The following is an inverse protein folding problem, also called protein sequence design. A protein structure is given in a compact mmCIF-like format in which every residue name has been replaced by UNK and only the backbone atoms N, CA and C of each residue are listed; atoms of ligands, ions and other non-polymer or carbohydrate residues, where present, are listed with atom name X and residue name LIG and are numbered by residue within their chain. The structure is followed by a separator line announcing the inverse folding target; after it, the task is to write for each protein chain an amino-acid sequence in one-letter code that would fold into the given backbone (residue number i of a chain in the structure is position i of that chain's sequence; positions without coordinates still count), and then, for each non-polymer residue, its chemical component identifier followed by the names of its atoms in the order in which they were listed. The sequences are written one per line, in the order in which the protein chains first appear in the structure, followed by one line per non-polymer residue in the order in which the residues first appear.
data_IF_225202407856
#
_entry.id   IF_225202407856
#
_cell.length_a   1.000
_cell.length_b   1.000
_cell.length_c   1.000
_cell.angle_alpha   90.00
_cell.angle_beta   90.00
_cell.angle_gamma   90.00
#
_symmetry.space_group_name_H-M   'P 1'
#
loop_
_entity.id
_entity.type
_entity.pdbx_description
1 polymer ?
#
# COMPACT_ATOMS: atom_id res chain seq x y z
N UNK A 1 3.71 17.98 -16.39
CA UNK A 1 3.82 16.37 -16.96
C UNK A 1 2.85 16.34 -18.10
N UNK A 2 3.65 15.90 -19.22
CA UNK A 2 2.71 15.41 -20.71
C UNK A 2 2.62 14.15 -20.28
N UNK A 3 0.89 14.19 -19.77
CA UNK A 3 0.39 12.71 -19.53
C UNK A 3 -0.32 12.58 -21.14
N UNK A 4 0.01 11.20 -21.84
CA UNK A 4 -0.71 10.81 -22.17
C UNK A 4 -2.23 10.45 -22.13
N UNK A 5 -2.66 10.66 -23.59
CA UNK A 5 -3.92 10.38 -23.62
C UNK A 5 -4.68 9.74 -22.95
N UNK A 6 -4.50 7.81 -22.76
CA UNK A 6 -4.32 6.81 -22.23
C UNK A 6 -4.52 6.99 -20.64
N UNK A 7 -3.37 7.29 -20.16
CA UNK A 7 -3.63 7.70 -18.84
C UNK A 7 -4.53 9.00 -18.43
N UNK A 8 -4.80 9.81 -19.11
CA UNK A 8 -5.75 11.07 -19.00
C UNK A 8 -6.93 10.15 -18.72
N UNK A 9 -7.35 9.36 -19.75
CA UNK A 9 -8.86 8.36 -19.78
C UNK A 9 -8.90 7.83 -18.35
N UNK A 10 -7.32 7.15 -17.95
CA UNK A 10 -7.71 6.35 -16.75
C UNK A 10 -7.69 7.31 -15.45
N UNK A 11 -7.04 8.27 -15.48
CA UNK A 11 -7.28 9.47 -14.52
C UNK A 11 -8.51 9.65 -14.31
N UNK A 12 -9.37 10.27 -15.16
CA UNK A 12 -11.00 11.19 -15.90
C UNK A 12 -11.55 9.67 -14.92
N UNK A 13 -11.61 8.22 -15.42
CA UNK A 13 -12.42 6.95 -14.99
C UNK A 13 -11.85 6.86 -12.73
N UNK A 14 -11.17 7.37 -12.89
CA UNK A 14 -10.45 6.81 -11.44
C UNK A 14 -11.63 7.35 -10.02
N UNK A 15 -12.69 7.12 -9.95
CA UNK A 15 -13.73 7.37 -9.23
C UNK A 15 -15.03 6.56 -9.32
N UNK A 16 -15.79 6.01 -8.38
CA UNK A 16 -16.58 5.30 -8.68
C UNK A 16 -18.30 5.97 -8.64
N UNK A 17 -18.11 7.55 -8.85
CA UNK A 17 -19.13 8.02 -9.37
C UNK A 17 -18.94 9.66 -9.91
N UNK A 18 -19.12 9.60 -11.16
CA UNK A 18 -18.73 10.85 -12.30
C UNK A 18 -19.40 12.32 -11.94
N UNK A 19 -18.08 13.36 -11.31
CA UNK A 19 -18.89 14.21 -10.51
C UNK A 19 -18.67 15.30 -11.59
N UNK A 20 -19.52 16.60 -11.63
CA UNK A 20 -18.77 18.36 -12.79
C UNK A 20 -18.29 17.48 -14.19
N UNK A 21 -17.80 18.31 -14.57
CA UNK A 21 -17.15 17.86 -15.88
C UNK A 21 -16.63 16.46 -16.04
N UNK A 22 -16.69 15.80 -15.47
CA UNK A 22 -15.44 15.02 -15.91
C UNK A 22 -15.94 14.21 -17.10
N UNK A 23 -17.24 13.32 -17.20
CA UNK A 23 -18.11 13.23 -18.40
C UNK A 23 -18.04 13.39 -19.69
N UNK A 24 -17.40 14.91 -19.69
CA UNK A 24 -17.27 15.92 -20.64
C UNK A 24 -15.58 15.56 -21.24
N UNK A 25 -14.81 15.64 -20.20
CA UNK A 25 -13.12 14.88 -20.07
C UNK A 25 -12.96 13.69 -20.62
N UNK A 26 -13.32 12.83 -20.16
CA UNK A 26 -13.75 11.55 -20.78
C UNK A 26 -13.96 11.42 -22.14
N UNK A 27 -15.24 12.01 -22.57
CA UNK A 27 -15.67 12.16 -24.01
C UNK A 27 -14.74 12.41 -24.99
N UNK A 28 -14.05 13.48 -24.74
CA UNK A 28 -13.06 14.44 -25.32
C UNK A 28 -12.16 13.16 -25.45
N UNK A 29 -11.70 12.70 -24.59
CA UNK A 29 -10.37 11.94 -24.45
C UNK A 29 -10.17 10.33 -25.76
N UNK A 30 -12.23 9.87 -25.26
CA UNK A 30 -12.08 8.59 -26.15
C UNK A 30 -12.52 9.18 -27.20
N UNK A 31 -13.08 10.78 -28.29
CA UNK A 31 -12.58 11.27 -29.49
C UNK A 31 -11.31 11.29 -30.30
N UNK A 32 -10.63 10.88 -29.67
CA UNK A 32 -9.17 10.81 -29.79
C UNK A 32 -8.73 9.43 -30.32
N UNK A 33 -7.35 9.47 -31.13
CA UNK A 33 -7.04 8.09 -31.58
C UNK A 33 -5.94 7.41 -30.16
N UNK A 34 -7.05 6.04 -29.21
CA UNK A 34 -6.21 5.71 -28.26
C UNK A 34 -5.05 4.44 -28.96
N UNK A 35 -4.56 3.90 -28.38
CA UNK A 35 -3.96 2.38 -27.76
C UNK A 35 -4.26 2.26 -26.70
N UNK A 36 -6.05 1.27 -27.05
CA UNK A 36 -6.59 0.87 -25.79
C UNK A 36 -5.85 -0.90 -25.51
N UNK A 37 -4.81 -1.53 -26.18
CA UNK A 37 -4.07 -2.10 -25.58
C UNK A 37 -3.23 -1.61 -24.15
N UNK A 38 -2.61 -0.61 -24.38
CA UNK A 38 -2.07 -0.13 -23.47
C UNK A 38 -3.17 0.66 -22.19
N UNK A 39 -4.31 0.97 -22.95
CA UNK A 39 -5.47 1.20 -21.61
C UNK A 39 -5.57 0.07 -20.98
N UNK A 40 -5.90 -1.16 -21.42
CA UNK A 40 -6.19 -2.58 -20.65
C UNK A 40 -4.88 -2.81 -19.91
N UNK A 41 -4.04 -2.76 -20.24
CA UNK A 41 -2.85 -3.32 -19.78
C UNK A 41 -2.31 -2.44 -18.66
N UNK A 42 -2.80 -0.81 -18.60
CA UNK A 42 -2.42 -0.23 -17.75
C UNK A 42 -3.93 -0.49 -16.48
N UNK A 43 -5.11 -0.49 -17.00
CA UNK A 43 -6.03 -0.54 -16.11
C UNK A 43 -6.09 -1.58 -15.47
N UNK A 44 -5.38 -2.97 -15.55
CA UNK A 44 -5.08 -4.02 -15.19
C UNK A 44 -4.25 -3.91 -14.44
N UNK A 45 -2.64 -3.73 -14.66
CA UNK A 45 -2.03 -3.44 -13.73
C UNK A 45 -2.11 -2.55 -12.47
N UNK A 46 -3.16 -1.62 -12.59
CA UNK A 46 -3.56 -1.03 -11.15
C UNK A 46 -4.51 -1.22 -11.12
N UNK A 47 -5.49 -2.55 -11.53
CA UNK A 47 -6.56 -2.73 -10.41
C UNK A 47 -7.49 -2.37 -10.35
N UNK A 48 -7.77 -1.01 -11.68
CA UNK A 48 -8.55 -0.21 -11.69
C UNK A 48 -10.07 -0.72 -12.87
N UNK A 49 -9.68 -1.84 -13.99
CA UNK A 49 -10.75 -2.22 -15.03
C UNK A 49 -11.87 -2.18 -14.61
N UNK A 50 -12.61 -2.44 -13.28
CA UNK A 50 -13.77 -2.39 -13.18
C UNK A 50 -14.37 -0.94 -12.73
N UNK A 51 -13.21 -0.14 -12.30
CA UNK A 51 -14.23 1.36 -12.41
C UNK A 51 -14.26 2.14 -14.03
N UNK A 52 -13.16 1.14 -14.58
CA UNK A 52 -12.88 1.96 -16.13
C UNK A 52 -14.34 1.15 -17.18
N UNK A 53 -14.58 -0.02 -16.82
CA UNK A 53 -15.93 -0.32 -17.09
C UNK A 53 -17.12 0.29 -16.37
N UNK A 54 -17.12 0.91 -15.40
CA UNK A 54 -18.32 1.51 -15.05
C UNK A 54 -18.51 2.78 -15.61
N UNK A 55 -17.44 3.48 -15.20
CA UNK A 55 -17.29 4.65 -16.08
C UNK A 55 -17.40 4.87 -17.94
N UNK A 56 -17.06 4.13 -17.96
CA UNK A 56 -17.44 3.94 -19.84
C UNK A 56 -18.34 3.32 -20.35
N UNK A 57 -19.05 2.35 -19.46
CA UNK A 57 -20.51 2.02 -19.79
C UNK A 57 -21.51 2.87 -20.03
N UNK A 58 -21.36 3.81 -18.61
CA UNK A 58 -22.00 5.11 -19.11
C UNK A 58 -22.08 6.04 -20.16
N UNK A 59 -20.86 6.26 -20.98
CA UNK A 59 -20.21 7.55 -21.93
C UNK A 59 -21.03 6.67 -23.37
N UNK A 60 -20.25 5.08 -23.48
CA UNK A 60 -20.12 4.47 -24.68
C UNK A 60 -21.62 4.41 -25.71
N UNK A 61 -22.49 4.93 -24.91
CA UNK A 61 -23.56 4.61 -25.83
C UNK A 61 -23.75 5.74 -27.38
N UNK A 62 -22.82 6.31 -27.50
CA UNK A 62 -22.84 7.29 -28.00
C UNK A 62 -20.90 7.22 -29.05
N UNK A 63 -20.27 6.60 -28.45
CA UNK A 63 -18.99 7.13 -28.95
C UNK A 63 -18.01 5.55 -29.10
N UNK A 64 -17.38 5.35 -30.46
CA UNK A 64 -16.89 4.53 -30.69
C UNK A 64 -15.57 3.53 -30.00
N UNK A 65 -16.25 2.83 -28.90
CA UNK A 65 -15.18 2.04 -28.02
C UNK A 65 -14.84 0.78 -28.67
N UNK A 66 -13.80 0.15 -29.14
CA UNK A 66 -13.94 -1.57 -29.18
C UNK A 66 -14.68 -2.31 -28.75
N UNK A 67 -15.52 -3.20 -29.17
CA UNK A 67 -16.11 -4.28 -28.47
C UNK A 67 -15.74 -5.18 -27.93
N UNK A 68 -14.43 -5.58 -28.43
CA UNK A 68 -13.56 -6.19 -27.56
C UNK A 68 -13.13 -5.79 -26.42
N UNK A 69 -12.52 -4.18 -26.18
CA UNK A 69 -12.11 -3.47 -24.78
C UNK A 69 -13.43 -3.77 -23.80
N UNK A 70 -14.73 -3.43 -24.04
CA UNK A 70 -15.84 -2.88 -23.15
C UNK A 70 -16.18 -4.64 -22.86
N UNK A 71 -15.86 -5.37 -23.88
CA UNK A 71 -16.09 -7.03 -23.19
C UNK A 71 -15.18 -7.78 -22.25
N UNK A 72 -13.66 -7.33 -22.25
CA UNK A 72 -12.56 -7.22 -21.87
C UNK A 72 -13.05 -6.77 -20.39
N UNK A 73 -13.92 -5.23 -20.17
CA UNK A 73 -13.79 -4.26 -18.96
C UNK A 73 -14.71 -5.13 -18.50
N UNK A 74 -15.74 -4.76 -19.09
CA UNK A 74 -17.70 -6.31 -18.52
C UNK A 74 -16.77 -7.31 -18.18
N UNK A 75 -15.98 -8.04 -18.30
CA UNK A 75 -15.58 -9.91 -17.81
C UNK A 75 -14.91 -9.35 -16.36
N UNK A 76 -14.25 -8.06 -16.40
CA UNK A 76 -13.05 -7.75 -15.23
C UNK A 76 -14.14 -7.06 -14.22
N UNK A 77 -15.22 -6.55 -14.84
CA UNK A 77 -15.91 -6.30 -13.80
C UNK A 77 -17.04 -7.48 -12.51
N UNK A 78 -17.72 -8.37 -13.59
CA UNK A 78 -18.11 -9.28 -13.36
C UNK A 78 -17.67 -9.89 -12.28
N UNK A 79 -16.09 -10.57 -12.67
CA UNK A 79 -15.44 -11.43 -12.27
C UNK A 79 -15.06 -11.07 -10.77
N UNK A 80 -14.96 -9.74 -10.77
CA UNK A 80 -14.59 -9.04 -9.59
C UNK A 80 -15.96 -8.84 -8.58
N UNK A 81 -17.23 -8.70 -8.94
CA UNK A 81 -18.28 -8.81 -8.47
C UNK A 81 -18.49 -10.19 -7.95
N UNK A 82 -18.27 -11.01 -8.62
CA UNK A 82 -18.57 -12.55 -8.52
C UNK A 82 -17.06 -12.94 -6.85
N UNK A 83 -16.43 -12.59 -7.17
CA UNK A 83 -15.25 -13.00 -6.10
C UNK A 83 -15.48 -12.03 -4.92
N UNK A 84 -15.85 -11.08 -5.12
CA UNK A 84 -16.47 -10.34 -4.02
C UNK A 84 -17.22 -10.68 -3.26
N UNK A 85 -18.74 -11.08 -3.79
CA UNK A 85 -19.55 -11.95 -2.96
C UNK A 85 -19.08 -13.55 -2.37
N UNK A 86 -18.22 -13.67 -2.91
CA UNK A 86 -17.66 -15.00 -1.98
C UNK A 86 -16.84 -14.40 -1.32
N UNK A 87 -15.89 -13.61 -1.12
CA UNK A 87 -15.27 -13.15 -0.05
C UNK A 87 -15.98 -12.76 0.66
N UNK A 88 -17.14 -11.59 0.78
CA UNK A 88 -18.23 -11.13 1.45
C UNK A 88 -18.85 -12.46 2.46
N UNK A 89 -19.19 -13.36 1.89
CA UNK A 89 -19.69 -14.63 2.40
C UNK A 89 -18.83 -15.02 3.47
N UNK A 90 -17.20 -15.47 2.78
CA UNK A 90 -16.37 -15.97 3.41
C UNK A 90 -16.06 -15.15 5.00
N UNK A 91 -16.25 -13.70 4.73
CA UNK A 91 -15.84 -12.88 5.86
C UNK A 91 -17.20 -12.50 6.81
N UNK A 92 -18.33 -12.87 6.46
CA UNK A 92 -19.45 -13.41 7.48
C UNK A 92 -19.18 -14.34 8.42
N UNK A 93 -18.70 -15.86 7.63
CA UNK A 93 -18.65 -16.93 8.06
C UNK A 93 -17.22 -16.40 9.48
N UNK A 94 -16.34 -16.12 9.33
CA UNK A 94 -15.23 -15.21 9.97
C UNK A 94 -15.69 -14.76 11.17
N UNK A 95 -16.10 -13.72 10.70
CA UNK A 95 -17.08 -12.87 11.71
C UNK A 95 -18.04 -13.45 12.89
N UNK A 96 -18.95 -14.22 12.50
CA UNK A 96 -19.36 -14.82 13.36
C UNK A 96 -18.58 -15.82 14.29
N UNK A 97 -17.98 -16.80 13.57
CA UNK A 97 -16.94 -17.82 14.54
C UNK A 97 -15.87 -16.37 15.54
N UNK A 98 -15.96 -15.65 15.02
CA UNK A 98 -14.86 -14.25 15.65
C UNK A 98 -15.69 -13.90 17.13
N UNK A 99 -17.30 -13.73 16.69
CA UNK A 99 -18.07 -13.05 17.67
C UNK A 99 -18.65 -14.35 18.70
N UNK A 100 -18.59 -15.41 18.09
CA UNK A 100 -19.07 -16.97 18.88
C UNK A 100 -18.32 -17.25 19.95
N UNK A 101 -16.73 -16.99 19.89
CA UNK A 101 -15.28 -17.32 20.43
C UNK A 101 -15.57 -15.80 21.32
N UNK A 102 -16.35 -15.10 21.47
CA UNK A 102 -15.81 -13.03 22.36
C UNK A 102 -14.81 -12.44 21.46
N UNK A 103 -13.83 -12.48 20.24
CA UNK A 103 -13.08 -12.01 19.61
C UNK A 103 -13.88 -11.01 19.19
N UNK A 104 -13.03 -9.96 19.64
CA UNK A 104 -13.62 -8.48 18.90
C UNK A 104 -12.41 -8.15 17.42
N UNK A 105 -13.36 -8.13 16.22
CA UNK A 105 -12.32 -7.36 15.12
C UNK A 105 -13.16 -6.16 14.18
N UNK A 106 -11.87 -5.42 13.71
CA UNK A 106 -12.23 -4.09 12.97
C UNK A 106 -12.01 -4.94 11.59
N UNK A 107 -12.95 -4.38 10.95
CA UNK A 107 -12.66 -4.91 9.25
C UNK A 107 -11.87 -3.74 8.61
N UNK A 108 -10.78 -3.98 8.17
CA UNK A 108 -9.69 -3.14 7.68
C UNK A 108 -10.35 -2.86 5.99
N UNK A 109 -9.79 -2.20 5.02
CA UNK A 109 -9.52 -1.72 3.82
C UNK A 109 -10.73 -1.80 3.02
N UNK A 110 -10.22 -2.85 2.14
CA UNK A 110 -11.08 -3.07 1.05
C UNK A 110 -12.46 -4.40 1.10
N UNK A 111 -12.58 -4.69 2.02
CA UNK A 111 -13.87 -4.88 2.66
C UNK A 111 -14.84 -4.23 3.09
N UNK A 112 -14.29 -3.25 3.70
CA UNK A 112 -15.20 -1.74 4.14
C UNK A 112 -15.13 -0.96 2.94
N UNK A 113 -14.23 -0.40 2.11
CA UNK A 113 -14.30 0.45 1.28
C UNK A 113 -15.65 0.19 0.01
N UNK A 114 -15.08 -1.37 -0.28
CA UNK A 114 -16.34 -1.65 -1.33
C UNK A 114 -17.74 -1.66 -1.26
N UNK A 115 -18.36 -1.43 -0.14
CA UNK A 115 -19.31 -1.60 0.46
C UNK A 115 -19.41 -0.36 1.45
N UNK A 116 -18.98 0.51 1.68
CA UNK A 116 -19.08 1.99 2.30
C UNK A 116 -18.50 3.10 1.51
N UNK A 117 -17.92 3.29 0.87
CA UNK A 117 -17.19 4.46 0.42
C UNK A 117 -17.43 4.04 -1.56
N UNK A 118 -17.62 3.10 -1.90
CA UNK A 118 -17.49 3.07 -3.47
C UNK A 118 -19.48 2.69 -3.62
N UNK A 119 -20.07 1.96 -2.78
CA UNK A 119 -21.40 1.51 -2.47
C UNK A 119 -22.09 0.54 -3.71
N UNK A 120 -21.02 0.07 -4.10
CA UNK A 120 -20.57 -0.84 -5.63
C UNK A 120 -19.41 -1.80 -5.03
N UNK A 121 -19.76 -3.42 -4.70
CA UNK A 121 -18.65 -4.00 -4.30
C UNK A 121 -17.78 -4.51 -5.92
N UNK A 122 -18.30 -4.82 -6.61
CA UNK A 122 -18.10 -4.82 -8.06
C UNK A 122 -16.95 -4.09 -8.53
N UNK A 123 -16.77 -2.43 -7.70
CA UNK A 123 -16.09 -1.75 -8.25
C UNK A 123 -14.88 -1.58 -7.59
N UNK A 124 -14.68 -2.23 -6.66
CA UNK A 124 -13.10 -2.11 -5.76
C UNK A 124 -12.49 -3.82 -5.67
N UNK A 125 -11.67 -4.02 -6.31
CA UNK A 125 -11.20 -5.40 -6.75
C UNK A 125 -10.15 -5.60 -5.18
N UNK A 126 -10.88 -6.96 -4.21
CA UNK A 126 -10.43 -7.11 -3.12
C UNK A 126 -9.41 -8.59 -3.33
N UNK A 127 -7.66 -8.67 -3.07
CA UNK A 127 -7.41 -9.93 -3.25
C UNK A 127 -7.54 -10.82 -2.04
N UNK A 128 -7.56 -10.03 -0.81
CA UNK A 128 -7.45 -10.54 0.63
C UNK A 128 -8.49 -9.79 1.35
N UNK A 129 -8.81 -10.58 2.68
CA UNK A 129 -9.58 -9.78 4.06
C UNK A 129 -8.62 -9.75 4.96
N UNK A 130 -8.84 -8.44 5.34
CA UNK A 130 -7.68 -7.88 6.33
C UNK A 130 -8.25 -7.48 7.37
N UNK A 131 -7.67 -7.90 8.60
CA UNK A 131 -9.08 -8.07 10.45
C UNK A 131 -7.89 -7.44 11.01
N UNK A 132 -8.47 -6.34 11.68
CA UNK A 132 -7.31 -6.33 12.90
C UNK A 132 -7.94 -6.82 14.28
N UNK A 133 -7.19 -7.28 15.24
CA UNK A 133 -7.68 -7.95 16.25
C UNK A 133 -6.59 -7.22 17.56
N UNK A 134 -7.52 -7.44 19.11
CA UNK A 134 -6.11 -7.02 19.81
C UNK A 134 -4.84 -8.07 19.75
N UNK A 135 -3.99 -7.40 20.18
CA UNK A 135 -2.65 -8.15 20.50
C UNK A 135 -2.96 -9.36 21.67
N UNK A 136 -3.23 -9.08 22.36
CA UNK A 136 -3.53 -10.09 23.79
C UNK A 136 -4.84 -11.46 23.19
N UNK A 137 -5.48 -11.53 21.50
CA UNK A 137 -6.57 -11.87 20.93
C UNK A 137 -5.74 -12.89 20.03
N UNK A 138 -4.66 -12.50 20.07
CA UNK A 138 -3.83 -13.62 18.60
C UNK A 138 -3.40 -15.15 18.52
N UNK A 139 -3.51 -15.38 19.77
CA UNK A 139 -3.61 -16.80 19.95
C UNK A 139 -4.77 -17.35 19.77
N UNK A 140 -6.13 -16.97 20.50
CA UNK A 140 -7.29 -17.53 20.49
C UNK A 140 -7.60 -16.79 18.65
N UNK A 141 -7.30 -15.99 18.02
CA UNK A 141 -7.75 -15.85 16.70
C UNK A 141 -6.73 -16.98 15.76
N UNK A 142 -5.70 -17.37 16.30
CA UNK A 142 -5.09 -18.37 15.14
C UNK A 142 -5.70 -19.78 15.38
N UNK A 143 -6.38 -20.25 16.63
CA UNK A 143 -6.90 -21.41 16.73
C UNK A 143 -8.46 -21.49 16.00
N UNK A 144 -8.85 -20.25 16.02
CA UNK A 144 -10.53 -19.94 15.23
C UNK A 144 -9.61 -20.26 13.43
N UNK A 145 -9.08 -19.45 13.34
CA UNK A 145 -8.63 -19.46 11.90
C UNK A 145 -8.21 -20.96 11.48
N UNK A 146 -7.71 -21.74 12.00
CA UNK A 146 -7.24 -23.38 12.23
C UNK A 146 -8.19 -24.19 11.98
N UNK A 147 -9.29 -23.48 12.72
CA UNK A 147 -10.43 -24.39 13.14
C UNK A 147 -11.56 -23.87 12.20
N UNK A 148 -11.33 -23.02 10.90
CA UNK A 148 -12.03 -22.23 10.00
C UNK A 148 -11.13 -22.76 8.65
N UNK A 149 -10.23 -24.06 8.89
CA UNK A 149 -9.70 -24.67 8.02
C UNK A 149 -8.89 -23.80 6.88
N UNK A 150 -8.51 -22.95 7.73
CA UNK A 150 -7.19 -22.01 7.34
C UNK A 150 -6.01 -22.03 7.83
N UNK A 151 -4.85 -22.25 6.57
CA UNK A 151 -3.39 -22.80 7.10
C UNK A 151 -2.89 -21.91 7.19
N UNK A 152 -2.05 -21.27 8.32
CA UNK A 152 -0.50 -20.22 8.39
C UNK A 152 0.14 -20.17 6.85
N UNK A 153 0.14 -19.04 6.55
CA UNK A 153 1.00 -19.13 4.83
C UNK A 153 2.11 -17.96 5.52
N UNK A 154 3.33 -18.30 5.45
CA UNK A 154 4.88 -17.59 5.69
C UNK A 154 6.03 -18.47 6.00
N UNK A 155 7.52 -17.61 5.65
CA UNK A 155 7.98 -18.63 5.15
C UNK A 155 9.01 -18.96 6.57
N UNK A 156 8.69 -17.97 7.68
CA UNK A 156 9.53 -18.25 8.56
C UNK A 156 8.37 -18.66 9.51
N UNK A 157 8.66 -19.40 10.31
CA UNK A 157 7.62 -19.90 11.75
C UNK A 157 6.23 -18.54 12.02
N UNK A 158 5.08 -18.80 13.04
CA UNK A 158 4.40 -17.94 13.26
C UNK A 158 5.03 -17.05 14.21
N UNK A 159 5.75 -17.29 15.56
CA UNK A 159 6.49 -17.00 16.53
C UNK A 159 6.78 -15.40 15.84
N UNK A 160 8.03 -15.80 14.87
CA UNK A 160 8.76 -15.29 14.18
C UNK A 160 8.26 -13.76 13.37
N UNK A 161 6.76 -13.94 13.17
CA UNK A 161 5.78 -12.94 12.73
C UNK A 161 5.06 -12.00 13.55
N UNK A 162 5.05 -12.62 15.23
CA UNK A 162 4.42 -12.07 16.50
C UNK A 162 5.48 -10.87 16.64
N UNK A 163 6.58 -11.54 16.34
CA UNK A 163 7.47 -10.56 17.14
C UNK A 163 8.15 -9.15 15.55
N UNK A 164 7.42 -9.81 14.93
CA UNK A 164 8.64 -8.72 13.52
C UNK A 164 7.48 -7.90 13.04
N UNK A 165 6.11 -8.65 12.78
CA UNK A 165 5.13 -8.27 11.05
C UNK A 165 4.37 -7.50 11.79
N UNK A 166 3.29 -7.11 11.14
CA UNK A 166 1.97 -6.65 11.71
C UNK A 166 0.91 -7.15 11.90
N UNK A 167 1.19 -8.14 10.76
CA UNK A 167 -0.06 -9.27 10.47
C UNK A 167 0.51 -10.53 10.23
N UNK A 168 -0.12 -11.42 10.53
CA UNK A 168 -0.29 -13.27 10.14
C UNK A 168 -1.56 -13.34 8.92
N UNK A 169 -0.81 -14.11 7.73
CA UNK A 169 -1.65 -14.28 6.81
C UNK A 169 -1.86 -16.13 6.26
N UNK A 170 -3.14 -16.16 6.39
CA UNK A 170 -3.51 -17.40 6.53
C UNK A 170 -4.67 -17.67 4.61
N UNK A 171 -3.85 -18.89 4.25
CA UNK A 171 -5.28 -19.17 3.35
C UNK A 171 -6.18 -20.49 3.64
N UNK A 172 -7.26 -20.66 3.11
CA UNK A 172 -8.00 -21.58 3.26
C UNK A 172 -7.51 -22.30 2.25
N UNK A 173 -7.58 -23.93 2.96
CA UNK A 173 -7.27 -25.17 2.38
C UNK A 173 -7.57 -25.23 0.83
N UNK A 174 -9.12 -25.47 0.78
CA UNK A 174 -9.21 -25.58 -0.54
C UNK A 174 -9.75 -24.21 -1.48
N UNK A 175 -10.08 -22.85 -0.58
CA UNK A 175 -10.84 -21.82 -1.57
C UNK A 175 -9.60 -20.69 -1.93
N UNK A 176 -8.31 -20.93 -1.82
CA UNK A 176 -7.61 -20.11 -2.30
C UNK A 176 -8.03 -18.82 -1.95
N UNK A 177 -8.58 -18.21 -0.85
CA UNK A 177 -8.97 -16.65 -0.14
C UNK A 177 -7.78 -16.76 0.88
N UNK A 178 -6.94 -15.82 1.10
CA UNK A 178 -6.32 -15.12 2.02
C UNK A 178 -6.55 -14.40 3.26
N UNK A 179 -6.57 -14.55 4.02
CA UNK A 179 -7.26 -13.42 5.31
C UNK A 179 -5.88 -13.01 5.79
N UNK A 180 -5.77 -11.68 6.02
CA UNK A 180 -4.63 -11.13 7.05
C UNK A 180 -5.26 -10.87 8.68
N UNK A 181 -4.63 -11.25 9.45
CA UNK A 181 -4.68 -11.13 11.13
C UNK A 181 -3.71 -10.22 11.34
N UNK A 182 -4.02 -8.90 11.38
CA UNK A 182 -3.41 -7.14 11.80
C UNK A 182 -3.82 -7.46 13.27
N UNK A 183 -2.43 -7.24 13.95
CA UNK A 183 -2.65 -6.60 15.16
C UNK A 183 -2.19 -4.88 15.34
N UNK A 184 -1.53 -4.47 14.08
CA UNK A 184 -0.79 -3.32 14.21
C UNK A 184 -0.85 -2.84 12.67
N UNK A 185 -0.65 -1.96 11.94
CA UNK A 185 -0.64 -1.39 10.81
C UNK A 185 0.93 -1.37 10.04
N UNK A 186 2.19 -1.66 10.96
CA UNK A 186 3.25 -1.71 10.55
C UNK A 186 4.31 -2.52 10.75
N UNK A 187 5.05 -3.20 10.39
CA UNK A 187 6.47 -3.74 10.66
C UNK A 187 7.03 -3.24 11.61
N UNK A 188 8.22 -4.27 12.29
CA UNK A 188 8.61 -3.94 13.59
C UNK A 188 9.83 -2.86 13.00
N UNK A 189 10.65 -3.60 11.92
CA UNK A 189 11.40 -3.32 11.15
C UNK A 189 11.10 -2.05 10.23
N UNK A 190 9.99 -1.79 10.17
CA UNK A 190 9.42 -0.17 9.06
C UNK A 190 9.78 0.49 9.32
N UNK A 191 10.22 1.59 8.53
CA UNK A 191 10.66 3.12 8.33
C UNK A 191 9.84 3.59 10.01
N UNK A 192 8.82 3.77 9.18
CA UNK A 192 7.65 4.74 10.21
C UNK A 192 7.03 3.97 11.20
N UNK A 193 7.79 2.80 11.91
CA UNK A 193 7.45 2.28 12.93
C UNK A 193 7.97 3.23 14.37
N UNK A 194 9.02 4.05 13.84
CA UNK A 194 9.57 4.82 14.96
C UNK A 194 9.03 5.70 15.36
N UNK A 195 7.65 5.95 14.93
CA UNK A 195 7.06 7.25 15.97
C UNK A 195 5.57 6.69 15.97
N UNK A 196 5.10 5.32 15.29
CA UNK A 196 3.42 4.64 15.73
C UNK A 196 4.27 3.85 16.69
N UNK A 197 3.21 4.65 17.88
CA UNK A 197 3.71 3.78 19.57
C UNK A 197 2.16 2.75 19.44
N UNK A 198 2.60 1.92 20.28
CA UNK A 198 1.12 1.06 20.69
C UNK A 198 0.12 2.09 20.51
N UNK A 199 -0.09 3.11 20.98
CA UNK A 199 -1.25 3.84 22.04
C UNK A 199 -2.19 3.81 20.38
N UNK A 200 -1.56 4.30 19.11
CA UNK A 200 -2.35 4.52 17.87
C UNK A 200 -2.92 3.41 17.52
N UNK A 201 -2.99 2.36 18.12
CA UNK A 201 -3.82 0.95 17.69
C UNK A 201 -5.06 1.12 18.48
N UNK A 202 -4.51 1.11 19.80
CA UNK A 202 -5.92 1.48 20.96
C UNK A 202 -6.55 2.28 20.98
N UNK A 203 -6.31 3.20 20.62
CA UNK A 203 -7.46 4.31 20.01
C UNK A 203 -8.21 3.92 19.05
N UNK A 204 -7.68 3.55 17.52
CA UNK A 204 -8.42 3.14 16.96
C UNK A 204 -9.73 2.16 17.20
N UNK A 205 -9.41 1.35 18.38
CA UNK A 205 -10.46 0.42 18.71
C UNK A 205 -11.05 1.12 19.81
N UNK A 206 -10.60 2.06 20.34
CA UNK A 206 -11.94 3.55 21.25
C UNK A 206 -12.68 3.97 20.16
N UNK A 207 -12.03 4.51 18.80
CA UNK A 207 -12.46 5.03 17.94
C UNK A 207 -13.54 4.25 16.62
N UNK A 208 -13.44 3.09 16.82
CA UNK A 208 -13.95 2.41 15.98
C UNK A 208 -15.13 2.40 15.87
N UNK A 209 -16.10 2.78 14.07
CA UNK A 209 -17.29 2.81 14.44
C UNK A 209 -18.15 1.47 14.47
N UNK A 210 -19.15 1.33 14.53
CA UNK A 210 -19.89 0.42 14.48
C UNK A 210 -20.89 0.35 13.22
N UNK A 211 -20.72 -0.62 12.43
CA UNK A 211 -21.40 -0.97 10.75
C UNK A 211 -22.29 -1.89 10.98
N UNK A 212 -23.42 -2.15 9.83
CA UNK A 212 -24.03 -3.15 9.91
C UNK A 212 -23.62 -3.79 9.26
N UNK A 213 -23.54 -5.06 8.76
CA UNK A 213 -22.29 -5.99 7.49
C UNK A 213 -23.36 -7.64 7.81
N UNK A 214 -24.16 -7.57 6.53
CA UNK A 214 -25.34 -8.32 6.31
C UNK A 214 -26.07 -9.47 7.27
N UNK A 215 -26.00 -8.32 8.43
CA UNK A 215 -27.27 -8.28 10.07
C UNK A 215 -26.32 -8.46 10.69
N UNK A 216 -24.99 -8.70 10.67
CA UNK A 216 -24.15 -9.19 11.71
C UNK A 216 -23.73 -7.22 12.02
N UNK A 217 -23.29 -7.14 13.36
CA UNK A 217 -22.57 -5.75 13.67
C UNK A 217 -21.42 -5.45 13.79
N UNK A 218 -20.52 -4.86 12.96
CA UNK A 218 -19.11 -4.96 12.93
C UNK A 218 -18.78 -4.01 13.17
N UNK A 219 -17.19 -3.98 13.57
CA UNK A 219 -16.50 -2.51 13.62
C UNK A 219 -15.45 -2.04 12.35
N UNK A 220 -15.36 -1.12 12.02
CA UNK A 220 -14.41 -0.41 11.44
C UNK A 220 -13.81 0.93 11.89
N UNK A 221 -12.47 1.37 11.42
CA UNK A 221 -12.58 2.04 11.41
C UNK A 221 -12.52 3.70 11.39
N UNK A 222 -12.76 4.66 12.19
CA UNK A 222 -13.15 6.20 12.32
C UNK A 222 -12.63 6.69 10.60
N UNK A 223 -13.16 7.41 10.19
CA UNK A 223 -12.59 7.99 8.74
C UNK A 223 -11.76 8.41 8.75
N UNK A 224 -10.82 9.26 10.23
CA UNK A 224 -9.71 9.70 10.40
C UNK A 224 -8.34 8.62 10.10
N UNK A 225 -8.70 7.68 10.97
CA UNK A 225 -7.94 6.46 11.08
C UNK A 225 -7.57 5.70 9.74
N UNK A 226 -9.37 5.59 9.21
CA UNK A 226 -8.95 4.49 7.81
C UNK A 226 -8.42 5.67 6.42
N UNK A 227 -8.30 6.99 6.84
CA UNK A 227 -7.43 7.70 5.78
C UNK A 227 -6.04 7.79 6.48
N UNK A 228 -5.58 7.48 7.61
CA UNK A 228 -4.04 7.35 8.20
C UNK A 228 -3.54 5.92 7.58
N UNK A 229 -4.40 5.03 7.94
CA UNK A 229 -4.27 3.53 7.47
C UNK A 229 -4.06 3.35 6.21
N UNK A 230 -4.81 4.11 4.91
CA UNK A 230 -4.70 4.09 3.24
C UNK A 230 -3.39 4.65 3.07
N UNK A 231 -2.84 5.76 3.61
CA UNK A 231 -1.73 6.36 3.33
C UNK A 231 -0.58 5.91 3.56
N UNK A 232 -0.91 4.94 4.84
CA UNK A 232 0.55 4.35 5.48
C UNK A 232 0.73 3.07 4.63
N UNK A 233 -0.25 2.43 4.31
CA UNK A 233 -0.31 1.14 3.13
C UNK A 233 -0.05 1.84 1.93
N UNK A 234 -0.03 2.39 1.16
CA UNK A 234 0.30 3.43 -0.06
C UNK A 234 1.74 3.40 0.26
N UNK A 235 2.25 4.23 1.32
CA UNK A 235 3.52 4.51 0.48
C UNK A 235 4.43 2.98 1.08
N UNK A 236 3.86 2.12 2.08
CA UNK A 236 4.25 1.06 2.08
C UNK A 236 4.37 -0.01 0.84
N UNK A 237 3.72 -0.36 -0.14
CA UNK A 237 3.25 -0.77 -0.78
C UNK A 237 4.37 -0.09 -1.74
N UNK A 238 4.09 1.27 -2.19
CA UNK A 238 5.19 1.84 -3.08
C UNK A 238 6.88 1.69 -2.99
N UNK A 239 7.30 1.84 -1.40
CA UNK A 239 8.65 2.04 -1.13
C UNK A 239 9.26 0.84 -0.07
N UNK A 240 7.88 0.33 0.78
CA UNK A 240 8.60 -0.88 1.77
C UNK A 240 8.12 -2.53 1.04
N UNK A 241 8.19 -2.53 0.00
CA UNK A 241 8.05 -3.84 -0.40
C UNK A 241 9.67 -4.53 0.02
N UNK A 242 9.02 -6.28 -0.20
CA UNK A 242 10.18 -6.93 0.60
C UNK A 242 11.97 -7.09 -0.09
N UNK A 243 11.52 -6.60 -1.62
CA UNK A 243 12.44 -6.39 -2.87
C UNK A 243 13.31 -4.56 -2.35
N UNK A 244 12.81 -3.83 -1.25
CA UNK A 244 13.07 -2.75 -1.53
C UNK A 244 13.16 -1.24 -2.71
N UNK A 245 12.67 -1.71 -3.34
CA UNK A 245 12.32 -0.88 -4.59
C UNK A 245 11.23 -0.76 -4.79
N UNK A 246 10.42 0.55 -5.61
CA UNK A 246 9.68 1.10 -5.71
C UNK A 246 8.64 -0.01 -6.73
N UNK A 247 7.37 0.10 -6.62
CA UNK A 247 6.25 -0.52 -7.30
C UNK A 247 5.43 0.43 -7.91
N UNK A 248 4.58 0.56 -8.91
CA UNK A 248 3.89 1.20 -9.26
C UNK A 248 2.07 0.08 -9.35
N UNK A 249 2.58 -0.86 -9.79
CA UNK A 249 1.63 -2.09 -9.43
C UNK A 249 0.69 -1.85 -8.84
N UNK A 250 -0.69 -1.83 -9.18
CA UNK A 250 -1.96 -0.99 -8.03
C UNK A 250 -1.87 0.23 -7.27
N UNK A 251 -1.45 1.35 -7.82
CA UNK A 251 -1.02 2.41 -7.32
C UNK A 251 -2.59 3.61 -7.44
N UNK A 252 -2.96 3.30 -8.46
CA UNK A 252 -3.92 3.83 -8.88
C UNK A 252 -5.18 3.50 -8.23
N UNK A 253 -5.44 2.42 -7.81
CA UNK A 253 -6.72 1.66 -6.78
C UNK A 253 -6.49 2.21 -5.42
N UNK A 254 -5.17 2.33 -4.86
CA UNK A 254 -5.09 2.83 -3.51
C UNK A 254 -4.73 4.36 -3.44
N UNK A 255 -4.74 5.39 -4.79
CA UNK A 255 -5.21 6.15 -4.60
C UNK A 255 -6.27 6.80 -4.35
N UNK A 256 -7.18 5.89 -5.40
CA UNK A 256 -8.79 6.21 -5.05
C UNK A 256 -9.22 5.84 -4.18
N UNK A 257 -8.73 4.98 -3.76
CA UNK A 257 -9.41 4.49 -2.46
C UNK A 257 -9.38 5.84 -1.19
N UNK A 258 -7.90 6.36 -1.33
CA UNK A 258 -7.72 7.45 -0.46
C UNK A 258 -8.63 8.91 -1.05
N UNK A 259 -8.77 8.84 -2.36
CA UNK A 259 -10.15 10.32 -2.45
C UNK A 259 -11.13 9.49 -2.04
N UNK A 260 -11.79 8.73 -2.75
CA UNK A 260 -12.85 8.48 -2.46
C UNK A 260 -13.49 8.53 -1.04
N UNK A 261 -12.33 8.15 -0.34
CA UNK A 261 -12.76 7.98 1.02
C UNK A 261 -12.38 9.73 2.01
N UNK A 262 -12.27 10.31 1.41
CA UNK A 262 -11.52 11.91 1.66
C UNK A 262 -13.46 12.25 1.03
N UNK A 263 -13.42 12.69 -0.24
CA UNK A 263 -14.46 12.55 -0.77
C UNK A 263 -15.91 12.14 -0.02
N UNK A 264 -15.69 11.05 0.38
CA UNK A 264 -17.24 10.19 1.17
C UNK A 264 -17.26 10.88 2.49
N UNK A 265 -16.10 11.01 3.14
CA UNK A 265 -16.17 11.79 5.01
C UNK A 265 -15.85 13.33 4.82
N UNK A 266 -15.94 13.95 3.50
CA UNK A 266 -15.44 15.17 3.33
C UNK A 266 -16.12 16.31 5.09
N UNK A 267 -17.26 15.74 5.32
CA UNK A 267 -18.16 16.98 6.12
C UNK A 267 -18.26 15.74 7.68
N UNK A 268 -17.49 14.91 7.59
CA UNK A 268 -17.02 13.85 9.07
C UNK A 268 -16.59 13.77 9.56
N UNK A 269 -14.88 14.57 8.42
CA UNK A 269 -13.38 14.41 9.20
C UNK A 269 -13.66 15.48 10.02
N UNK A 270 -12.99 15.61 11.21
CA UNK A 270 -12.44 16.66 12.08
C UNK A 270 -11.10 16.48 11.78
N UNK A 271 -10.53 17.87 10.77
CA UNK A 271 -9.15 17.75 10.36
C UNK A 271 -8.12 18.53 11.79
N UNK A 272 -8.64 19.56 12.67
CA UNK A 272 -8.23 19.72 13.78
C UNK A 272 -7.36 18.84 14.25
N UNK A 273 -8.47 17.55 15.02
CA UNK A 273 -7.82 16.27 15.69
C UNK A 273 -7.06 15.77 14.99
N UNK A 274 -7.43 15.59 13.46
CA UNK A 274 -7.02 14.55 12.53
C UNK A 274 -5.30 14.69 12.54
N UNK A 275 -5.13 16.61 12.36
CA UNK A 275 -3.97 16.82 12.30
C UNK A 275 -3.27 16.40 13.87
N UNK A 276 -3.47 17.48 14.67
CA UNK A 276 -2.77 16.79 15.65
C UNK A 276 -2.15 14.94 16.43
N UNK A 277 -3.11 14.30 16.05
CA UNK A 277 -2.64 13.01 16.10
C UNK A 277 -1.58 13.26 14.96
N UNK A 278 -1.43 13.14 13.65
CA UNK A 278 -0.21 12.71 12.76
C UNK A 278 0.59 13.79 13.05
N UNK A 279 0.54 14.83 13.83
CA UNK A 279 2.03 15.36 14.22
C UNK A 279 2.59 14.25 15.87
N UNK A 280 1.40 13.98 16.86
CA UNK A 280 1.56 13.46 17.93
C UNK A 280 2.47 12.29 17.08
N UNK A 281 2.23 11.53 16.39
CA UNK A 281 2.85 10.12 15.62
C UNK A 281 3.87 10.50 14.52
N UNK A 282 4.21 12.41 14.60
CA UNK A 282 4.96 12.27 13.84
C UNK A 282 4.66 11.53 11.95
N UNK A 283 3.95 11.37 11.98
CA UNK A 283 3.44 10.91 10.73
C UNK A 283 3.09 12.03 9.34
N UNK A 284 2.53 13.32 9.74
CA UNK A 284 2.33 14.77 9.15
C UNK A 284 2.42 15.00 7.90
N UNK A 285 3.88 14.56 7.91
CA UNK A 285 4.69 15.09 6.34
C UNK A 285 4.44 13.49 5.53
N UNK A 286 4.26 12.49 5.93
CA UNK A 286 4.04 11.24 5.12
C UNK A 286 2.49 11.70 4.68
N UNK A 287 1.79 12.20 5.91
CA UNK A 287 0.11 12.61 5.43
C UNK A 287 0.04 13.40 4.10
N UNK A 288 0.75 14.66 4.06
CA UNK A 288 0.41 15.66 3.20
C UNK A 288 1.44 15.29 1.68
N UNK A 289 2.68 14.34 2.24
CA UNK A 289 3.18 14.04 0.92
C UNK A 289 1.89 13.25 0.09
N UNK A 290 0.94 12.36 0.65
CA UNK A 290 0.37 11.56 0.10
C UNK A 290 -0.69 12.12 -0.61
N UNK A 291 -1.32 13.00 0.12
CA UNK A 291 -2.60 13.96 0.00
C UNK A 291 -1.99 14.96 -1.48
N UNK A 292 -0.68 15.38 -1.63
CA UNK A 292 -0.28 16.13 -2.79
C UNK A 292 0.44 15.23 -3.74
N UNK A 293 -0.09 13.73 -3.52
CA UNK A 293 0.13 12.79 -4.95
C UNK A 293 -1.06 12.68 -5.33
N UNK A 294 -2.25 12.42 -4.18
CA UNK A 294 -3.57 12.32 -5.01
C UNK A 294 -3.99 13.71 -5.54
N UNK A 295 -3.92 14.55 -4.94
CA UNK A 295 -4.08 15.97 -5.10
C UNK A 295 -3.72 15.99 -6.93
N UNK A 296 -2.35 15.81 -7.01
CA UNK A 296 -1.86 15.93 -8.85
C UNK A 296 -2.35 15.03 -9.45
N UNK A 297 -2.32 13.87 -9.03
CA UNK A 297 -2.87 12.56 -9.77
C UNK A 297 -4.37 12.73 -9.95
N UNK A 298 -5.57 13.03 -9.40
CA UNK A 298 -6.80 13.19 -9.19
C UNK A 298 -7.10 14.49 -10.33
N UNK A 299 -6.28 15.72 -10.15
CA UNK A 299 -6.29 16.60 -10.99
C UNK A 299 -7.50 17.17 -10.60
N UNK A 300 -8.02 17.10 -9.11
CA UNK A 300 -8.98 17.85 -8.06
C UNK A 300 -8.84 18.96 -7.64
N UNK A 301 -9.27 19.93 -7.42
CA UNK A 301 -8.90 21.41 -6.60
C UNK A 301 -10.34 21.56 -5.62
N UNK A 302 -10.82 20.67 -5.09
CA UNK A 302 -11.84 20.39 -4.10
C UNK A 302 -11.28 20.44 -2.52
N UNK A 303 -12.32 21.80 -2.05
CA UNK A 303 -11.95 22.28 -0.69
C UNK A 303 -11.49 20.87 0.27
N UNK A 304 -11.94 19.95 -0.03
CA UNK A 304 -11.40 18.74 0.78
C UNK A 304 -9.97 18.32 0.86
N UNK A 305 -9.63 18.89 -0.37
CA UNK A 305 -7.72 18.70 -0.39
C UNK A 305 -7.26 19.97 -0.09
N UNK A 306 -7.78 21.11 -0.14
CA UNK A 306 -7.30 22.42 0.05
C UNK A 306 -6.87 22.16 2.00
N UNK A 307 -8.25 21.80 2.91
CA UNK A 307 -8.73 21.54 4.20
C UNK A 307 -7.23 20.61 4.47
N UNK A 308 -7.23 19.43 3.75
CA UNK A 308 -5.77 18.25 3.90
C UNK A 308 -4.99 18.58 4.21
N UNK A 309 -4.80 19.81 2.64
CA UNK A 309 -3.22 20.53 2.82
C UNK A 309 -2.92 21.32 3.36
N UNK A 310 -3.69 22.31 4.19
CA UNK A 310 -3.83 23.18 4.88
C UNK A 310 -3.95 23.08 6.40
N UNK A 311 -4.09 21.74 6.76
CA UNK A 311 -3.89 20.97 8.03
C UNK A 311 -2.38 20.58 8.36
N UNK A 312 -1.61 20.36 7.43
CA UNK A 312 -0.63 19.92 7.71
C UNK A 312 0.78 21.45 7.03
N UNK A 313 1.48 21.70 8.48
CA UNK A 313 2.69 22.53 7.61
C UNK A 313 3.60 22.29 5.95
N UNK A 314 4.03 22.97 5.04
CA UNK A 314 4.66 22.19 4.15
C UNK A 314 6.31 22.54 4.93
N UNK A 315 6.76 21.52 5.33
CA UNK A 315 8.39 21.75 5.16
C UNK A 315 8.73 20.81 3.73
N UNK A 316 9.54 21.92 3.28
CA UNK A 316 10.55 21.80 2.16
C UNK A 316 9.76 20.34 1.39
N UNK A 317 8.76 20.97 1.15
CA UNK A 317 8.27 19.44 0.01
C UNK A 317 9.20 19.21 -0.91
N UNK A 318 9.40 18.11 -1.48
CA UNK A 318 10.42 17.87 -2.69
C UNK A 318 8.97 17.59 -3.61
N UNK A 319 8.73 19.24 -4.24
CA UNK A 319 7.76 18.97 -5.64
C UNK A 319 8.26 17.79 -6.89
N UNK A 320 9.50 17.54 -6.71
CA UNK A 320 10.41 16.76 -7.77
C UNK A 320 10.14 15.18 -7.35
N UNK A 321 10.55 14.90 -6.18
CA UNK A 321 9.83 13.81 -5.47
C UNK A 321 8.83 13.69 -6.04
N UNK A 322 7.34 14.19 -5.46
CA UNK A 322 5.67 13.78 -5.95
C UNK A 322 5.84 14.12 -7.56
N UNK A 323 6.37 14.58 -8.03
CA UNK A 323 6.09 14.55 -10.01
C UNK A 323 6.97 13.44 -10.09
N UNK A 324 8.18 12.66 -9.53
CA UNK A 324 8.52 11.11 -9.89
C UNK A 324 7.77 10.18 -9.67
N UNK A 325 7.17 10.17 -8.37
CA UNK A 325 6.45 8.78 -7.68
C UNK A 325 5.29 9.10 -8.89
N UNK A 326 4.34 10.44 -9.18
CA UNK A 326 3.32 10.37 -10.20
C UNK A 326 3.76 9.57 -11.86
N UNK A 327 4.49 10.31 -12.26
CA UNK A 327 5.87 9.71 -13.32
C UNK A 327 5.46 8.43 -12.91
N UNK A 328 6.36 7.72 -12.66
CA UNK A 328 6.47 6.20 -12.20
C UNK A 328 5.23 5.47 -12.13
N UNK A 329 4.15 6.12 -11.63
CA UNK A 329 2.93 5.41 -11.07
C UNK A 329 2.27 5.29 -12.74
N UNK A 330 2.52 6.51 -13.95
CA UNK A 330 1.63 6.58 -14.93
C UNK A 330 2.52 5.64 -15.80
N UNK A 331 3.95 5.75 -15.96
CA UNK A 331 4.79 4.59 -16.76
C UNK A 331 4.30 3.29 -16.37
N UNK A 332 4.05 2.99 -15.30
CA UNK A 332 4.20 1.60 -14.64
C UNK A 332 5.74 1.11 -14.74
N UNK A 333 6.65 2.06 -14.05
CA UNK A 333 7.65 1.56 -14.03
C UNK A 333 8.31 1.43 -12.80
N UNK A 334 8.27 -0.42 -12.35
CA UNK A 334 8.84 -0.88 -10.95
C UNK A 334 10.63 -0.73 -11.18
N UNK A 335 11.22 -0.54 -10.01
CA UNK A 335 13.00 -0.66 -10.62
C UNK A 335 13.31 -1.69 -9.99
N UNK A 336 14.82 -1.75 -10.51
CA UNK A 336 15.04 -3.14 -11.38
C UNK A 336 16.01 -3.12 -9.43
N UNK A 337 16.88 -4.32 -9.37
CA UNK A 337 17.31 -4.43 -7.81
C UNK A 337 17.51 -3.81 -6.70
N UNK A 338 17.17 -3.55 -5.86
CA UNK A 338 17.43 -2.95 -4.56
C UNK A 338 19.14 -2.09 -4.97
N UNK A 339 18.94 -1.03 -4.78
CA UNK A 339 20.48 -0.51 -4.69
C UNK A 339 20.63 -0.86 -2.85
N UNK A 340 21.56 -1.25 -2.36
CA UNK A 340 21.93 -1.59 -0.78
C UNK A 340 21.73 -0.45 -0.23
N UNK A 341 21.24 -0.67 0.75
CA UNK A 341 20.95 0.62 1.65
C UNK A 341 22.46 1.14 2.32
N UNK A 342 23.26 0.47 2.10
CA UNK A 342 24.73 0.87 2.81
C UNK A 342 25.13 2.19 1.64
N UNK A 343 25.04 1.65 0.07
CA UNK A 343 25.16 2.37 -1.02
C UNK A 343 24.72 3.60 -0.99
N UNK A 344 23.36 3.85 -0.85
CA UNK A 344 22.54 5.05 -0.27
C UNK A 344 23.29 5.86 0.73
N UNK A 345 23.51 5.18 1.86
CA UNK A 345 24.12 5.96 2.83
C UNK A 345 25.53 5.99 2.97
N UNK A 346 26.05 4.98 1.61
CA UNK A 346 27.89 5.97 1.28
C UNK A 346 27.73 7.10 0.42
N UNK A 347 26.52 7.30 -0.23
CA UNK A 347 25.95 8.30 -0.68
C UNK A 347 26.14 9.53 -0.28
N UNK A 348 25.33 9.69 0.83
CA UNK A 348 25.13 10.42 1.47
C UNK A 348 25.79 11.06 2.66
N UNK A 349 26.56 10.11 3.11
CA UNK A 349 27.71 10.34 4.22
C UNK A 349 28.94 11.70 3.88
N UNK A 350 29.01 12.07 4.85
CA UNK A 350 29.99 13.65 4.92
C UNK A 350 30.89 13.80 4.77
N UNK A 351 31.56 12.24 5.09
CA UNK A 351 33.24 11.94 4.52
C UNK A 351 33.07 10.32 4.25
N UNK A 352 34.71 10.02 3.76
CA UNK A 352 35.07 9.02 2.91
C UNK A 352 35.46 7.94 3.91
N UNK A 353 35.33 8.39 5.07
CA UNK A 353 35.76 7.18 5.81
C UNK A 353 34.16 6.18 6.14
N UNK A 354 33.64 7.27 6.68
CA UNK A 354 32.01 7.01 7.04
C UNK A 354 31.62 6.29 5.50
N UNK A 355 31.94 6.63 4.64
CA UNK A 355 30.65 5.63 3.54
C UNK A 355 31.89 3.86 3.14
N UNK A 356 33.27 4.20 3.58
CA UNK A 356 34.07 3.15 3.51
C UNK A 356 33.56 2.08 4.56
N UNK A 357 33.15 2.47 5.76
CA UNK A 357 32.71 2.23 7.53
C UNK A 357 31.26 1.37 7.09
N UNK A 358 30.45 1.91 6.41
CA UNK A 358 29.25 1.21 5.98
C UNK A 358 29.10 0.25 4.52
N UNK A 359 29.60 0.34 3.97
CA UNK A 359 30.04 -0.69 3.06
C UNK A 359 30.73 -1.45 3.46
N UNK A 360 32.04 -1.65 4.46
CA UNK A 360 32.57 -2.16 4.91
C UNK A 360 31.40 -3.59 6.03
N UNK A 361 30.51 -2.82 6.52
CA UNK A 361 30.04 -3.48 7.72
C UNK A 361 27.91 -4.47 6.71
N UNK A 362 28.66 -3.78 5.34
CA UNK A 362 27.35 -4.53 4.71
C UNK A 362 27.84 -5.89 4.20
N UNK A 363 29.39 -5.78 3.93
CA UNK A 363 30.24 -7.05 2.87
C UNK A 363 30.09 -7.81 3.91
N UNK A 364 31.38 -7.50 5.42
CA UNK A 364 31.33 -8.26 6.74
C UNK A 364 30.43 -7.94 7.84
N UNK A 365 28.96 -8.21 7.64
CA UNK A 365 28.16 -8.15 9.17
C UNK A 365 28.76 -8.97 9.98
N UNK A 366 28.45 -8.56 11.10
CA UNK A 366 28.31 -9.71 12.22
C UNK A 366 28.07 -11.51 12.40
N UNK A 367 28.62 -11.80 12.99
CA UNK A 367 28.74 -13.27 12.29
C UNK A 367 26.87 -13.90 13.22
N UNK A 368 25.96 -13.04 14.05
CA UNK A 368 25.05 -13.34 14.87
C UNK A 368 23.68 -12.83 14.41
N UNK A 369 24.10 -12.06 12.92
CA UNK A 369 23.04 -11.25 12.32
C UNK A 369 22.98 -12.75 10.48
N UNK A 370 24.10 -13.34 10.65
CA UNK A 370 24.45 -14.65 9.83
C UNK A 370 23.48 -15.87 10.29
N UNK A 371 23.65 -16.23 11.56
CA UNK A 371 23.50 -17.23 12.41
C UNK A 371 22.01 -17.52 12.86
N UNK A 372 21.56 -15.88 13.21
CA UNK A 372 19.91 -15.91 12.97
C UNK A 372 19.49 -15.71 11.61
N UNK A 373 19.70 -15.20 10.45
CA UNK A 373 19.12 -15.20 9.19
C UNK A 373 18.59 -16.59 8.38
N UNK A 374 19.85 -17.44 9.03
CA UNK A 374 20.16 -18.85 7.82
C UNK A 374 19.96 -19.79 8.72
N UNK A 375 19.25 -19.44 10.54
CA UNK A 375 18.76 -20.17 11.54
C UNK A 375 19.88 -21.16 11.67
N UNK A 376 21.34 -20.97 11.37
CA UNK A 376 22.68 -22.00 12.10
C UNK A 376 22.68 -21.93 13.08
N UNK A 377 23.59 -22.53 14.26
CA UNK A 377 24.22 -22.07 15.19
C UNK A 377 25.42 -21.03 14.92
N UNK A 378 25.82 -20.21 16.04
CA UNK A 378 26.95 -18.99 16.12
C UNK A 378 28.30 -19.95 15.53
N UNK A 379 28.65 -21.48 16.10
CA UNK A 379 29.73 -22.81 15.77
C UNK A 379 29.43 -22.70 14.59
N UNK A 380 28.91 -22.76 13.72
CA UNK A 380 28.43 -23.10 12.32
C UNK A 380 29.32 -22.82 11.21
N UNK A 381 30.34 -23.80 10.78
CA UNK A 381 31.66 -23.71 9.93
C UNK A 381 30.97 -23.02 8.58
N UNK A 382 29.68 -23.21 8.20
CA UNK A 382 28.66 -22.77 7.50
C UNK A 382 28.78 -21.05 7.32
N UNK A 383 28.90 -21.04 8.31
CA UNK A 383 28.79 -19.29 8.21
C UNK A 383 30.01 -18.78 7.66
N UNK A 384 31.27 -19.37 7.45
CA UNK A 384 32.44 -18.91 7.08
C UNK A 384 32.12 -19.02 5.37
N UNK A 385 31.70 -19.83 4.43
CA UNK A 385 31.18 -19.91 2.95
C UNK A 385 30.50 -18.81 2.70
N UNK A 386 29.44 -18.02 3.53
CA UNK A 386 29.23 -17.04 3.26
C UNK A 386 29.96 -15.80 3.38
N UNK A 387 30.73 -15.27 4.50
CA UNK A 387 31.95 -14.35 3.95
C UNK A 387 32.25 -14.51 2.48
N UNK A 388 32.79 -15.81 2.14
CA UNK A 388 33.57 -15.84 0.60
C UNK A 388 33.02 -15.77 -0.35
N UNK A 389 31.58 -15.96 -0.23
CA UNK A 389 30.55 -15.77 -1.46
C UNK A 389 30.40 -14.65 -1.35
N UNK A 390 29.93 -13.49 -0.48
CA UNK A 390 29.28 -12.31 -0.10
C UNK A 390 29.48 -11.56 -1.11
N UNK A 391 31.65 -11.06 -0.88
CA UNK A 391 31.88 -10.19 -1.94
C UNK A 391 31.85 -10.35 -3.54
N UNK A 392 31.26 -11.62 -4.11
CA UNK A 392 31.29 -11.74 -5.56
C UNK A 392 29.49 -11.23 -5.83
N UNK A 393 28.84 -12.14 -4.91
CA UNK A 393 27.44 -11.91 -4.82
C UNK A 393 26.78 -10.20 -4.95
N UNK A 394 27.55 -9.81 -4.13
CA UNK A 394 27.43 -8.13 -4.30
C UNK A 394 27.62 -7.31 -5.48
N UNK A 395 29.23 -7.81 -5.87
CA UNK A 395 29.94 -7.40 -7.38
C UNK A 395 28.62 -7.82 -7.94
N UNK A 396 28.41 -9.11 -8.10
CA UNK A 396 27.05 -9.20 -9.11
C UNK A 396 25.83 -8.68 -9.55
N UNK A 397 25.59 -8.24 -8.02
CA UNK A 397 24.04 -7.76 -7.94
C UNK A 397 24.62 -6.03 -7.82
N UNK A 398 25.60 -4.85 -7.50
CA UNK A 398 25.66 -4.11 -7.83
C UNK A 398 26.67 -3.78 -8.93
N UNK A 399 26.94 -5.06 -10.19
CA UNK A 399 27.95 -4.38 -11.00
C UNK A 399 26.75 -3.96 -12.72
N UNK A 400 25.41 -4.16 -12.21
CA UNK A 400 24.26 -3.61 -13.05
C UNK A 400 23.80 -1.77 -12.46
N UNK A 401 24.12 -1.84 -11.57
CA UNK A 401 23.73 -0.49 -10.91
C UNK A 401 24.76 0.28 -11.82
N UNK A 402 26.10 0.22 -11.92
CA UNK A 402 27.14 1.53 -12.54
C UNK A 402 26.57 1.39 -14.28
N UNK A 403 25.80 0.87 -14.68
CA UNK A 403 25.16 1.18 -15.95
C UNK A 403 23.90 1.97 -16.16
N UNK A 404 23.41 2.23 -14.60
CA UNK A 404 21.99 3.03 -14.68
C UNK A 404 22.32 4.66 -14.71
N UNK A 405 23.12 5.23 -14.35
CA UNK A 405 24.29 6.61 -14.15
C UNK A 405 22.92 7.54 -14.81
N UNK A 406 22.27 7.72 -15.36
CA UNK A 406 20.90 9.12 -15.65
C UNK A 406 20.08 8.73 -14.58
N UNK A 407 19.65 7.31 -14.06
CA UNK A 407 18.37 7.26 -13.17
C UNK A 407 19.33 7.34 -11.68
N UNK A 408 20.49 7.54 -11.37
CA UNK A 408 20.83 7.31 -9.92
C UNK A 408 20.45 8.90 -9.28
N UNK A 409 19.95 9.85 -9.54
CA UNK A 409 19.78 11.39 -9.49
C UNK A 409 18.39 11.06 -9.00
N UNK A 410 17.45 10.13 -9.38
CA UNK A 410 15.89 10.05 -9.29
C UNK A 410 15.86 8.78 -7.98
N UNK A 411 16.53 8.12 -8.10
CA UNK A 411 16.51 7.16 -7.24
C UNK A 411 17.23 7.55 -5.46
N UNK A 412 18.17 8.43 -6.05
CA UNK A 412 19.01 8.93 -4.85
C UNK A 412 17.94 10.01 -4.23
N UNK A 413 16.96 10.94 -4.79
CA UNK A 413 15.91 11.46 -4.51
C UNK A 413 14.86 10.55 -3.84
N UNK A 414 14.58 9.59 -4.03
CA UNK A 414 13.17 8.58 -3.80
C UNK A 414 13.89 7.97 -2.31
N UNK A 415 15.09 7.16 -2.62
CA UNK A 415 15.73 6.96 -1.21
C UNK A 415 16.36 7.94 -0.03
N UNK A 416 16.56 8.87 -0.49
CA UNK A 416 16.74 10.36 0.50
C UNK A 416 15.53 10.29 1.32
N UNK A 417 14.31 10.55 0.36
CA UNK A 417 13.16 10.93 1.23
C UNK A 417 13.03 9.61 2.05
N UNK A 418 12.97 8.33 1.35
CA UNK A 418 12.49 7.18 2.53
C UNK A 418 13.15 6.85 3.71
N UNK A 419 14.90 7.69 3.57
CA UNK A 419 15.55 6.85 4.57
C UNK A 419 15.63 8.63 5.67
N UNK A 420 15.40 9.30 5.17
CA UNK A 420 14.96 10.95 5.94
C UNK A 420 13.50 10.59 6.89
N UNK A 421 12.65 9.67 6.55
CA UNK A 421 11.61 8.99 7.01
C UNK A 421 11.72 8.24 7.93
N UNK A 422 13.43 7.71 7.57
CA UNK A 422 14.15 6.44 8.45
C UNK A 422 14.63 7.44 9.96
N UNK A 423 14.17 7.50 10.79
CA UNK A 423 15.17 8.61 11.63
C UNK A 423 16.71 7.38 11.73
N UNK A 424 17.76 7.91 12.55
CA UNK A 424 18.61 7.13 12.55
C UNK A 424 18.52 6.35 14.05
N UNK A 425 18.91 4.63 13.78
CA UNK A 425 18.68 3.98 14.82
C UNK A 425 20.20 4.08 14.78
N UNK A 426 20.68 4.42 15.59
CA UNK A 426 21.93 4.69 16.24
C UNK A 426 21.94 6.09 17.60
N UNK A 427 21.91 6.00 18.36
CA UNK A 427 22.64 5.20 19.82
C UNK A 427 22.27 4.63 20.66
N UNK A 428 22.62 2.91 21.02
CA UNK A 428 22.48 2.73 22.16
C UNK A 428 23.32 1.34 21.93
#
# INVERSE_FOLDING_TARGET
MNISHENRLLLHCLQASISGNTGEKIKDVINIPLNWEEVLASAFWHGIAPLLYHNLKNISKRHCIPQEVMAQLRTAYHGNLARNMYLYAELKRILETFCDKGVKVIVLKGATLAKTVYGDIGLRQMNDIDLLVKKEDLLCAEKIMSGLDYRFQGEMQPDWYRENHQHISYVHSDKNIPVEIHWHIARKAHPVRIRIINDIIERWWEEARTIEFSGNKVQILSPEDLITHLCLHFLKHRFINQNGGFSSKGALIQLCDIFQTLKYYRDDIDWVRFKSETEKYGIDTLMYTTFSIVREIMGEHDDVFHNALSSFKSEDLNKELVRLINKRILIREDTLPVVPGSFIKSQIADTFQTKVKILFKEIFPHPKVLSNRFSVPLSSKRLCLYYLIRPFRLILKSGKIVLMIPRVKEEVILNTWINSQVCPIVDD
#
